data_IF_566838663631
#
_entry.id   IF_566838663631
#
_cell.length_a   1.000
_cell.length_b   1.000
_cell.length_c   1.000
_cell.angle_alpha   90.00
_cell.angle_beta   90.00
_cell.angle_gamma   90.00
#
_symmetry.space_group_name_H-M   'P 1'
#
loop_
_entity.id
_entity.type
_entity.pdbx_description
1 polymer ?
#
# COMPACT_ATOMS: atom_id res chain seq x y z
N UNK A 1 5.83 5.29 5.10
CA UNK A 1 5.15 5.53 5.51
C UNK A 1 3.71 4.41 5.65
N UNK A 2 2.76 4.23 6.88
CA UNK A 2 2.00 2.67 6.76
C UNK A 2 0.64 3.29 6.43
N UNK A 3 0.03 2.31 5.57
CA UNK A 3 -1.57 2.74 5.47
C UNK A 3 -2.98 3.29 6.68
N UNK A 4 -1.84 3.23 7.50
CA UNK A 4 -3.33 3.41 9.07
C UNK A 4 -2.82 5.18 8.93
N UNK A 5 -1.51 5.56 9.15
CA UNK A 5 -1.02 6.83 8.94
C UNK A 5 -1.68 7.52 7.71
N UNK A 6 -1.32 6.96 6.57
CA UNK A 6 -1.64 7.40 5.33
C UNK A 6 -3.57 7.84 5.64
N UNK A 7 -4.31 6.73 5.94
CA UNK A 7 -5.71 6.86 5.85
C UNK A 7 -6.22 7.94 7.10
N UNK A 8 -5.46 8.20 8.19
CA UNK A 8 -5.54 9.04 8.82
C UNK A 8 -4.65 10.67 8.80
N UNK A 9 -4.34 10.97 7.74
CA UNK A 9 -3.68 12.19 7.59
C UNK A 9 -5.26 12.86 6.83
N UNK A 10 -4.96 14.00 7.34
CA UNK A 10 -5.69 15.17 6.45
C UNK A 10 -5.27 15.96 5.10
N UNK A 11 -4.25 15.98 4.54
CA UNK A 11 -3.39 16.47 3.56
C UNK A 11 -3.19 15.42 2.57
N UNK A 12 -3.98 15.65 1.61
CA UNK A 12 -4.02 14.82 0.13
C UNK A 12 -3.96 13.51 0.07
N UNK A 13 -4.72 12.55 1.29
CA UNK A 13 -4.47 11.50 1.81
C UNK A 13 -6.32 10.67 0.88
N UNK A 14 -6.06 10.36 -0.06
CA UNK A 14 -7.97 9.25 -0.24
C UNK A 14 -8.60 8.89 0.97
N UNK A 15 -9.51 9.21 1.38
CA UNK A 15 -10.38 7.91 2.65
C UNK A 15 -10.59 6.53 2.08
N UNK A 16 -10.75 6.07 3.35
CA UNK A 16 -10.40 4.48 3.24
C UNK A 16 -11.91 3.96 2.20
N UNK A 17 -12.99 4.60 2.24
CA UNK A 17 -14.36 4.12 0.84
C UNK A 17 -13.40 4.45 -0.30
N UNK A 18 -12.73 5.88 -0.80
CA UNK A 18 -12.34 6.07 -1.79
C UNK A 18 -11.25 4.98 -2.21
N UNK A 19 -10.35 4.61 -0.75
CA UNK A 19 -9.24 3.58 -1.45
C UNK A 19 -9.67 2.07 -1.87
N UNK A 20 -10.95 2.12 -1.27
CA UNK A 20 -11.95 0.74 -1.51
C UNK A 20 -12.22 0.54 -2.85
N UNK A 21 -13.09 1.72 -3.25
CA UNK A 21 -13.30 1.94 -4.25
C UNK A 21 -12.12 1.17 -5.80
N UNK A 22 -10.96 2.40 -5.56
CA UNK A 22 -9.56 2.50 -6.77
C UNK A 22 -9.22 1.07 -6.42
N UNK A 23 -9.23 0.41 -5.25
CA UNK A 23 -8.59 -0.91 -5.36
C UNK A 23 -9.61 -2.20 -5.31
N UNK A 24 -10.75 -2.04 -5.49
CA UNK A 24 -11.43 -2.40 -5.99
C UNK A 24 -12.17 -3.57 -5.06
N UNK A 25 -12.11 -3.36 -3.58
CA UNK A 25 -12.45 -4.07 -2.54
C UNK A 25 -13.46 -3.67 -1.49
N UNK A 26 -14.02 -4.08 -0.95
CA UNK A 26 -14.71 -3.69 0.28
C UNK A 26 -14.41 -2.85 1.31
N UNK A 27 -14.84 -1.65 1.62
CA UNK A 27 -14.16 -0.57 2.86
C UNK A 27 -13.91 -1.48 3.98
N UNK A 28 -14.81 -2.63 4.03
CA UNK A 28 -14.43 -3.78 5.86
C UNK A 28 -13.25 -4.55 5.06
N UNK A 29 -12.43 -4.68 4.35
CA UNK A 29 -11.57 -5.17 3.58
C UNK A 29 -10.32 -3.94 4.31
N UNK A 30 -10.47 -2.81 3.47
CA UNK A 30 -9.40 -1.62 4.11
C UNK A 30 -9.86 -1.39 5.40
N UNK A 31 -10.58 -1.78 6.27
CA UNK A 31 -10.13 -1.51 7.48
C UNK A 31 -9.88 -2.00 8.26
N UNK A 32 -10.02 -3.80 7.56
CA UNK A 32 -8.82 -4.45 8.44
C UNK A 32 -7.22 -4.21 7.74
N UNK A 33 -6.94 -3.75 7.03
CA UNK A 33 -6.07 -3.56 7.05
C UNK A 33 -5.30 -2.50 7.28
N UNK A 34 -5.64 -1.52 7.54
CA UNK A 34 -5.41 -0.24 8.43
C UNK A 34 -5.17 -0.62 9.86
N UNK A 35 -6.29 -1.37 10.24
CA UNK A 35 -6.10 -1.86 11.84
C UNK A 35 -5.39 -3.26 11.58
N UNK A 36 -4.46 -3.85 10.86
CA UNK A 36 -3.69 -5.13 11.12
C UNK A 36 -4.09 -6.04 11.42
N UNK A 37 -5.50 -6.15 11.26
CA UNK A 37 -5.93 -7.51 11.50
C UNK A 37 -5.80 -8.47 10.82
N UNK A 38 -5.56 -7.86 9.38
CA UNK A 38 -5.50 -8.77 8.27
C UNK A 38 -4.10 -8.04 7.55
N UNK A 39 -2.99 -8.80 7.40
CA UNK A 39 -2.32 -8.16 6.06
C UNK A 39 -2.80 -8.24 4.62
N UNK A 40 -2.09 -6.75 3.95
CA UNK A 40 -2.22 -6.33 2.76
C UNK A 40 -2.30 -7.74 1.83
N UNK A 41 -3.23 -8.54 1.24
CA UNK A 41 -2.64 -9.37 0.30
C UNK A 41 -1.91 -8.91 -1.03
N UNK A 42 -1.06 -9.87 -1.43
CA UNK A 42 0.01 -9.45 -2.70
C UNK A 42 -0.30 -8.65 -3.55
N UNK A 43 -1.66 -9.49 -4.06
CA UNK A 43 -2.20 -8.93 -5.37
C UNK A 43 -2.86 -7.27 -5.20
N UNK A 44 -3.03 -6.82 -4.53
CA UNK A 44 -3.80 -4.95 -4.05
C UNK A 44 -2.57 -4.50 -3.51
N UNK A 45 -0.85 -4.41 -3.12
CA UNK A 45 -0.32 -3.52 -2.94
C UNK A 45 -0.14 -2.52 -4.01
N UNK A 46 0.16 -2.91 -5.41
CA UNK A 46 0.69 -2.43 -6.52
C UNK A 46 -0.71 -1.22 -6.18
N UNK A 47 -2.34 -1.95 -6.64
CA UNK A 47 -3.11 -1.04 -6.47
C UNK A 47 -3.05 -0.17 -5.63
N UNK A 48 -2.63 -0.12 -4.26
CA UNK A 48 -3.02 0.69 -3.11
C UNK A 48 -1.51 1.37 -3.28
N UNK A 49 -0.46 1.22 -3.66
CA UNK A 49 0.80 2.18 -4.20
C UNK A 49 0.60 3.16 -5.19
N UNK A 50 -0.54 2.63 -6.24
CA UNK A 50 -0.99 3.66 -7.16
C UNK A 50 -1.88 5.09 -6.98
N UNK A 51 -2.59 3.80 -5.85
CA UNK A 51 -4.30 4.89 -5.76
C UNK A 51 -3.63 5.85 -4.30
N UNK A 52 -2.86 5.51 -3.86
CA UNK A 52 -1.85 6.65 -2.80
C UNK A 52 -0.84 7.59 -3.61
N UNK A 53 -0.46 7.23 -4.83
CA UNK A 53 0.00 8.17 -5.97
C UNK A 53 1.82 8.33 -4.65
N UNK A 54 2.06 6.61 -4.26
CA UNK A 54 3.41 6.00 -3.93
C UNK A 54 3.47 6.46 -2.80
N UNK A 55 3.07 7.28 -2.18
CA UNK A 55 2.63 7.85 -0.24
C UNK A 55 2.59 6.47 0.41
N UNK A 56 1.89 5.52 -0.32
CA UNK A 56 2.47 4.36 0.63
C UNK A 56 2.98 3.41 -0.52
N UNK A 57 4.00 2.62 -0.43
CA UNK A 57 4.64 2.03 -1.10
C UNK A 57 4.45 0.45 -0.69
N UNK A 58 4.73 -0.28 -1.66
CA UNK A 58 4.71 -1.51 -1.56
C UNK A 58 5.45 -2.03 -0.01
N UNK A 59 6.58 -1.69 0.02
CA UNK A 59 7.83 -2.13 0.78
C UNK A 59 7.18 -1.48 2.16
N UNK A 60 6.49 -0.34 2.60
CA UNK A 60 5.66 -0.29 3.40
C UNK A 60 4.50 -1.26 4.10
N UNK A 61 3.42 -1.83 2.84
CA UNK A 61 2.48 -2.53 3.16
C UNK A 61 2.89 -3.85 3.51
N UNK A 62 4.07 -4.68 3.19
CA UNK A 62 4.67 -6.07 3.22
C UNK A 62 6.22 -5.47 3.55
N UNK A 63 6.43 -5.21 4.54
CA UNK A 63 8.18 -5.08 5.57
C UNK A 63 8.69 -6.37 5.57
N UNK A 64 8.15 -7.07 5.70
CA UNK A 64 9.14 -8.60 6.27
C UNK A 64 9.31 -9.17 4.87
N UNK A 65 8.44 -9.26 4.13
CA UNK A 65 8.66 -10.28 2.71
C UNK A 65 8.44 -9.70 1.41
N UNK A 66 8.72 -7.83 1.24
CA UNK A 66 8.63 -7.29 -0.61
C UNK A 66 9.51 -7.51 -0.80
N UNK A 67 11.36 -7.67 -0.42
CA UNK A 67 12.27 -8.42 -1.09
C UNK A 67 12.16 -9.71 -1.70
N UNK A 68 11.38 -10.65 -0.65
CA UNK A 68 11.26 -11.83 -1.66
C UNK A 68 9.86 -11.76 -2.98
N UNK A 69 9.20 -10.89 -2.68
CA UNK A 69 7.91 -10.87 -3.52
C UNK A 69 8.60 -10.33 -5.28
N UNK A 70 9.26 -9.00 -4.65
CA UNK A 70 9.98 -7.90 -5.60
C UNK A 70 11.20 -7.57 -5.11
N UNK A 71 12.16 -8.54 -5.51
CA UNK A 71 13.31 -8.32 -5.62
C UNK A 71 14.09 -7.17 -6.27
N UNK A 72 13.30 -6.72 -6.85
CA UNK A 72 13.76 -5.49 -8.24
C UNK A 72 13.71 -4.22 -7.06
N UNK A 73 12.66 -4.17 -6.22
CA UNK A 73 12.28 -3.19 -4.79
C UNK A 73 14.00 -3.21 -4.03
N UNK A 74 14.33 -4.45 -3.37
CA UNK A 74 15.10 -4.71 -2.87
C UNK A 74 16.17 -3.85 -3.26
N UNK A 75 16.80 -4.32 -4.57
CA UNK A 75 17.93 -3.39 -5.43
C UNK A 75 17.57 -2.42 -6.00
N UNK A 76 18.33 -1.52 -5.30
CA UNK A 76 18.50 0.15 -5.39
C UNK A 76 19.52 -0.08 -6.49
N UNK A 77 19.35 -0.33 -7.67
CA UNK A 77 20.41 0.39 -9.15
C UNK A 77 19.64 1.09 -9.76
N UNK A 78 20.27 2.37 -9.76
CA UNK A 78 19.67 3.28 -10.87
C UNK A 78 20.17 2.86 -12.28
N UNK A 79 19.36 2.30 -13.32
CA UNK A 79 19.23 2.17 -14.62
C UNK A 79 19.25 3.52 -15.21
N UNK A 80 20.65 4.17 -14.72
CA UNK A 80 20.68 4.77 -15.93
C UNK A 80 20.80 4.49 -17.69
N UNK A 81 19.86 4.96 -18.56
CA UNK A 81 20.38 4.69 -19.63
C UNK A 81 19.52 5.34 -20.21
#
# INVERSE_FOLDING_TARGET
MNLSDYLSSGDGAIGASALAHAVGVSPALVYQWRTGRRPVPIEHCAAIELATDGKVSRRDLRPEDFERIWPELAAKEPANA
#
